data_IF_868568210905
#
_entry.id   IF_868568210905
#
_cell.length_a   1.000
_cell.length_b   1.000
_cell.length_c   1.000
_cell.angle_alpha   90.00
_cell.angle_beta   90.00
_cell.angle_gamma   90.00
#
_symmetry.space_group_name_H-M   'P 1'
#
loop_
_entity.id
_entity.type
_entity.pdbx_description
1 polymer ?
#
# COMPACT_ATOMS: atom_id res chain seq x y z
N UNK A 1 3.11 20.40 -2.15
CA UNK A 1 1.63 20.81 -1.50
C UNK A 1 0.51 21.07 -3.04
N UNK A 2 -0.63 20.17 -2.45
CA UNK A 2 -1.77 19.83 -3.69
C UNK A 2 -2.43 20.95 -3.82
N UNK A 3 -1.60 22.09 -4.24
CA UNK A 3 -2.34 23.47 -5.18
C UNK A 3 -3.83 23.00 -5.70
N UNK A 4 -3.49 22.50 -6.54
CA UNK A 4 -4.73 22.03 -7.45
C UNK A 4 -6.20 21.52 -6.84
N UNK A 5 -5.94 20.50 -5.95
CA UNK A 5 -7.16 19.90 -5.13
C UNK A 5 -7.19 20.83 -4.10
N UNK A 6 -6.60 22.18 -3.83
CA UNK A 6 -7.19 22.67 -2.52
C UNK A 6 -8.12 23.99 -3.36
N UNK A 7 -7.58 24.10 -4.43
CA UNK A 7 -7.78 25.62 -5.44
C UNK A 7 -9.46 24.91 -5.63
N UNK A 8 -9.54 23.91 -6.59
CA UNK A 8 -10.83 23.17 -6.94
C UNK A 8 -11.56 23.04 -5.52
N UNK A 9 -11.44 22.34 -4.79
CA UNK A 9 -12.12 22.25 -3.63
C UNK A 9 -12.72 23.81 -2.80
N UNK A 10 -11.97 24.73 -2.58
CA UNK A 10 -12.14 25.73 -2.76
C UNK A 10 -13.28 26.82 -3.91
N UNK A 11 -13.36 26.30 -4.98
CA UNK A 11 -13.83 26.72 -5.69
C UNK A 11 -15.52 26.58 -6.11
N UNK A 12 -15.53 25.11 -5.72
CA UNK A 12 -16.80 24.20 -5.28
C UNK A 12 -17.78 24.69 -4.03
N UNK A 13 -16.64 25.34 -3.10
CA UNK A 13 -17.48 25.35 -1.73
C UNK A 13 -17.29 24.62 -0.74
N UNK A 14 -16.85 23.40 -1.29
CA UNK A 14 -16.93 21.85 -0.55
C UNK A 14 -15.57 21.94 0.98
N UNK A 15 -16.48 21.73 2.35
CA UNK A 15 -15.31 21.37 2.92
C UNK A 15 -14.22 20.53 3.49
N UNK A 16 -13.38 20.88 4.62
CA UNK A 16 -12.35 20.05 4.20
C UNK A 16 -12.95 18.86 5.07
N UNK A 17 -14.47 18.85 5.73
CA UNK A 17 -15.22 18.19 6.61
C UNK A 17 -15.75 17.22 5.99
N UNK A 18 -16.22 17.63 4.52
CA UNK A 18 -17.30 16.63 4.09
C UNK A 18 -16.27 16.04 3.03
N UNK A 19 -15.25 16.59 2.52
CA UNK A 19 -14.35 15.58 2.31
C UNK A 19 -13.14 14.53 2.74
N UNK A 20 -12.98 14.52 4.33
CA UNK A 20 -12.59 13.86 5.39
C UNK A 20 -13.86 12.72 5.57
N UNK A 21 -15.05 13.04 5.42
CA UNK A 21 -16.35 12.38 6.16
C UNK A 21 -16.28 10.97 4.26
N UNK A 22 -16.18 11.92 2.95
CA UNK A 22 -15.96 10.85 2.42
C UNK A 22 -14.84 9.97 1.83
N UNK A 23 -13.98 10.41 3.06
CA UNK A 23 -12.28 9.41 2.65
C UNK A 23 -12.82 8.81 4.21
N UNK A 24 -13.54 8.92 5.19
CA UNK A 24 -13.62 8.20 6.54
C UNK A 24 -12.54 8.62 7.38
N UNK A 25 -12.11 9.65 7.32
CA UNK A 25 -10.73 9.91 7.66
C UNK A 25 -11.00 11.35 8.87
N UNK A 26 -10.03 11.36 9.93
CA UNK A 26 -10.75 13.13 10.56
C UNK A 26 -10.17 13.85 9.66
N UNK A 27 -10.71 15.53 9.52
CA UNK A 27 -10.73 16.60 8.85
C UNK A 27 -8.89 16.98 8.97
N UNK A 28 -8.88 16.76 10.46
CA UNK A 28 -7.19 17.16 10.06
C UNK A 28 -6.23 15.99 9.65
N UNK A 29 -6.77 14.69 9.41
CA UNK A 29 -5.65 13.96 8.32
C UNK A 29 -5.99 14.48 6.84
N UNK A 30 -7.07 14.94 6.35
CA UNK A 30 -7.35 15.60 5.64
C UNK A 30 -6.67 16.54 5.13
N UNK A 31 -7.24 17.70 5.93
CA UNK A 31 -5.67 18.94 5.79
C UNK A 31 -4.35 18.75 5.66
N UNK A 32 -3.99 17.56 6.31
CA UNK A 32 -2.27 17.27 6.31
C UNK A 32 -2.25 16.65 4.86
N UNK A 33 -3.15 15.97 4.24
CA UNK A 33 -2.98 15.04 2.93
C UNK A 33 -3.64 16.46 1.55
N UNK A 34 -4.28 17.40 1.94
CA UNK A 34 -4.40 18.98 1.01
C UNK A 34 -3.10 19.60 1.39
N UNK A 35 -2.42 19.18 2.09
CA UNK A 35 -1.24 20.42 2.51
C UNK A 35 -0.19 19.92 1.67
N UNK A 36 -0.28 18.94 1.44
CA UNK A 36 1.21 17.47 0.79
C UNK A 36 2.18 17.15 1.84
N UNK A 37 1.38 16.89 3.22
CA UNK A 37 2.18 16.55 4.38
C UNK A 37 2.02 14.80 4.23
N UNK A 38 1.23 14.71 3.95
CA UNK A 38 0.48 12.78 3.77
C UNK A 38 0.34 12.98 2.42
N UNK A 39 0.77 11.41 2.10
CA UNK A 39 0.44 10.77 0.83
C UNK A 39 -0.86 10.55 0.65
N UNK A 40 -1.91 10.99 -0.95
CA UNK A 40 -3.03 10.66 -1.42
C UNK A 40 -2.79 9.27 -1.95
N UNK A 41 -3.49 8.13 -1.71
CA UNK A 41 -3.54 6.84 -2.38
C UNK A 41 -4.70 7.39 -3.47
N UNK A 42 -4.32 6.67 -4.61
CA UNK A 42 -5.56 6.47 -6.09
C UNK A 42 -6.55 6.03 -5.75
N UNK A 43 -7.06 5.42 -4.85
CA UNK A 43 -8.49 5.56 -4.40
C UNK A 43 -9.00 6.58 -3.78
N UNK A 44 -8.72 7.30 -3.28
CA UNK A 44 -8.92 8.55 -2.81
C UNK A 44 -9.01 9.95 -3.19
N UNK A 45 -8.20 9.82 -4.71
CA UNK A 45 -8.23 10.78 -5.80
C UNK A 45 -9.38 10.46 -6.43
N UNK A 46 -9.44 9.11 -6.68
CA UNK A 46 -10.81 8.92 -7.75
C UNK A 46 -12.54 9.07 -6.29
N UNK A 47 -12.32 9.08 -5.31
CA UNK A 47 -13.04 9.59 -4.51
C UNK A 47 -13.33 11.00 -4.54
N UNK A 48 -12.84 11.80 -3.96
CA UNK A 48 -12.18 13.28 -4.12
C UNK A 48 -12.77 13.89 -5.62
N UNK A 49 -12.25 12.94 -6.87
CA UNK A 49 -12.69 13.22 -7.91
C UNK A 49 -13.98 13.36 -8.26
N UNK A 50 -14.74 12.16 -7.62
CA UNK A 50 -16.22 11.72 -8.25
C UNK A 50 -17.20 12.66 -7.29
N UNK A 51 -16.97 12.82 -5.79
CA UNK A 51 -17.18 14.17 -5.23
C UNK A 51 -17.37 15.50 -5.82
N UNK A 52 -16.04 15.78 -6.20
CA UNK A 52 -16.04 17.43 -7.10
C UNK A 52 -17.05 17.09 -8.37
N UNK A 53 -17.20 16.07 -9.09
CA UNK A 53 -17.79 15.64 -10.41
C UNK A 53 -16.85 16.82 -11.53
N UNK A 54 -15.55 15.95 -11.31
CA UNK A 54 -14.13 16.14 -12.23
C UNK A 54 -12.97 15.07 -12.64
N UNK A 55 -12.48 15.41 -13.26
CA UNK A 55 -11.77 14.08 -13.74
C UNK A 55 -10.70 14.28 -12.76
N UNK A 56 -9.68 12.93 -12.62
CA UNK A 56 -8.59 12.90 -11.55
C UNK A 56 -7.32 13.73 -12.04
N UNK A 57 -7.34 14.10 -13.19
CA UNK A 57 -6.22 14.84 -14.38
C UNK A 57 -6.40 16.26 -13.55
N UNK A 58 -7.70 17.03 -13.10
CA UNK A 58 -8.03 18.46 -12.72
C UNK A 58 -7.71 18.37 -11.44
N UNK A 59 -7.46 17.47 -10.36
CA UNK A 59 -6.78 17.08 -9.41
C UNK A 59 -5.54 17.37 -8.92
N UNK A 60 -4.85 16.00 -10.09
CA UNK A 60 -3.88 15.09 -9.41
C UNK A 60 -2.79 16.13 -9.57
N UNK A 61 -2.08 15.91 -8.82
CA UNK A 61 -0.58 16.06 -8.35
C UNK A 61 0.35 15.81 -8.12
N UNK A 62 1.55 15.27 -9.10
CA UNK A 62 2.42 14.61 -8.60
C UNK A 62 3.00 15.26 -7.61
N UNK A 63 3.43 14.63 -6.54
CA UNK A 63 4.35 15.64 -5.50
C UNK A 63 5.30 14.78 -5.50
N UNK A 64 6.78 15.69 -5.99
CA UNK A 64 7.84 15.40 -5.77
C UNK A 64 8.29 14.30 -4.39
N UNK A 65 8.10 13.54 -4.40
CA UNK A 65 8.22 12.81 -2.58
C UNK A 65 9.26 13.01 -2.16
N UNK A 66 10.40 13.35 -2.67
CA UNK A 66 12.20 13.55 -2.19
C UNK A 66 11.58 13.62 -0.75
N UNK A 67 10.90 13.93 0.09
CA UNK A 67 10.82 14.34 1.80
C UNK A 67 10.35 13.61 2.67
N UNK A 68 9.52 12.60 1.68
CA UNK A 68 8.36 11.46 2.28
C UNK A 68 9.17 10.03 2.45
N UNK A 69 9.77 10.16 0.84
CA UNK A 69 11.02 8.73 0.46
C UNK A 69 12.12 8.63 1.61
N UNK A 70 12.08 10.13 2.77
CA UNK A 70 13.45 9.71 3.39
C UNK A 70 13.58 9.13 4.45
N UNK A 71 11.94 9.60 5.12
CA UNK A 71 11.26 9.28 6.53
C UNK A 71 10.64 7.84 6.69
N UNK A 72 9.86 7.83 5.35
CA UNK A 72 8.86 6.23 5.60
C UNK A 72 10.08 5.24 4.83
N UNK A 73 11.07 5.17 3.76
CA UNK A 73 12.15 4.17 3.55
C UNK A 73 12.52 3.57 5.22
N UNK A 74 12.89 4.35 5.90
CA UNK A 74 13.82 4.15 7.38
C UNK A 74 13.59 3.49 8.07
N UNK A 75 11.84 3.88 8.25
CA UNK A 75 10.90 3.33 9.51
C UNK A 75 10.06 2.21 8.66
N UNK A 76 9.87 1.56 8.28
CA UNK A 76 8.99 0.56 7.15
C UNK A 76 9.84 -0.72 6.38
N UNK A 77 11.07 -0.02 5.79
CA UNK A 77 11.58 -1.13 5.11
C UNK A 77 12.70 -2.34 5.56
N UNK A 78 12.67 -2.06 6.31
CA UNK A 78 13.71 -3.32 7.35
C UNK A 78 13.01 -4.48 7.68
N UNK A 79 13.02 -5.70 7.12
CA UNK A 79 12.53 -7.02 8.02
C UNK A 79 13.26 -7.33 8.83
N UNK A 80 13.24 -7.31 10.14
CA UNK A 80 14.00 -7.73 11.06
C UNK A 80 14.96 -9.05 10.98
N UNK A 81 16.00 -8.47 10.97
CA UNK A 81 17.13 -9.98 10.63
C UNK A 81 16.24 -11.23 11.09
N UNK A 82 15.93 -11.46 12.34
CA UNK A 82 15.67 -13.01 12.82
C UNK A 82 14.41 -13.34 12.04
N UNK A 83 13.51 -12.61 11.24
CA UNK A 83 12.32 -13.25 10.26
C UNK A 83 12.80 -13.28 9.28
N UNK A 84 13.66 -13.10 8.75
CA UNK A 84 14.73 -12.92 7.36
C UNK A 84 15.50 -14.64 7.58
N UNK A 85 16.23 -15.12 8.87
CA UNK A 85 16.62 -16.14 9.48
C UNK A 85 15.35 -16.98 9.28
N UNK A 86 14.15 -17.15 9.89
CA UNK A 86 13.21 -18.14 9.76
C UNK A 86 12.69 -18.40 9.04
N UNK A 87 12.80 -17.20 7.92
CA UNK A 87 11.89 -17.53 6.65
C UNK A 87 12.90 -18.94 5.71
N UNK A 88 14.56 -18.39 5.79
CA UNK A 88 15.10 -19.24 5.43
C UNK A 88 15.38 -20.19 5.97
N UNK A 89 15.08 -20.85 6.92
CA UNK A 89 14.76 -22.14 7.27
C UNK A 89 13.92 -22.42 7.45
N UNK A 90 12.45 -22.02 6.84
CA UNK A 90 11.04 -22.46 6.83
C UNK A 90 10.98 -22.90 5.36
N UNK A 91 12.27 -22.60 4.52
CA UNK A 91 12.74 -22.66 2.96
C UNK A 91 13.21 -24.30 2.80
N UNK A 92 13.98 -24.19 4.06
CA UNK A 92 15.19 -25.23 3.75
C UNK A 92 14.09 -26.91 4.12
N UNK A 93 13.56 -26.18 5.36
CA UNK A 93 12.70 -27.32 5.82
C UNK A 93 11.43 -27.89 4.77
N UNK A 94 11.20 -27.15 4.04
CA UNK A 94 9.72 -27.43 3.32
C UNK A 94 10.86 -28.10 1.58
N UNK A 95 11.46 -27.69 1.18
CA UNK A 95 12.76 -28.12 0.33
C UNK A 95 13.28 -29.62 0.83
N UNK A 96 13.58 -29.99 2.05
CA UNK A 96 13.51 -31.19 2.55
C UNK A 96 12.39 -31.77 2.62
N UNK A 97 11.43 -31.77 3.29
CA UNK A 97 10.00 -32.31 3.22
C UNK A 97 9.23 -32.52 1.92
N UNK A 98 9.77 -32.05 1.03
CA UNK A 98 9.61 -32.09 -0.64
C UNK A 98 10.16 -33.20 -1.12
N UNK A 99 11.39 -33.30 -0.79
CA UNK A 99 12.28 -34.34 -1.58
C UNK A 99 11.65 -35.61 -0.73
N UNK A 100 11.69 -36.24 0.71
CA UNK A 100 11.48 -37.20 1.37
C UNK A 100 9.84 -37.62 0.76
N UNK A 101 8.89 -36.56 0.42
CA UNK A 101 7.35 -37.00 0.20
C UNK A 101 7.65 -37.86 -1.46
N UNK A 102 8.90 -37.19 -2.27
CA UNK A 102 8.50 -37.48 -3.73
C UNK A 102 9.62 -38.96 -2.84
N UNK A 103 10.52 -38.95 -2.29
CA UNK A 103 11.10 -40.59 -2.37
C UNK A 103 10.00 -41.49 -1.99
N UNK A 104 9.15 -40.94 -1.15
CA UNK A 104 8.15 -42.16 -0.32
C UNK A 104 7.13 -42.34 -1.16
N UNK A 105 6.48 -41.35 -1.98
CA UNK A 105 5.93 -41.88 -3.38
C UNK A 105 6.63 -43.02 -4.52
N UNK A 106 7.60 -42.42 -4.72
CA UNK A 106 8.51 -43.67 -5.25
C UNK A 106 8.79 -45.09 -4.58
N UNK A 107 8.72 -45.08 -3.57
CA UNK A 107 9.12 -46.40 -3.04
C UNK A 107 7.91 -47.39 -3.18
N UNK A 108 6.49 -46.55 -2.96
CA UNK A 108 5.35 -47.34 -2.67
C UNK A 108 5.06 -47.12 -4.20
N UNK A 109 5.23 -46.76 -5.32
CA UNK A 109 5.36 -46.98 -6.43
C UNK A 109 5.58 -48.45 -6.77
N UNK A 110 7.02 -48.87 -6.61
CA UNK A 110 7.93 -50.24 -6.60
C UNK A 110 6.93 -51.02 -5.86
N UNK A 111 6.56 -50.67 -4.29
CA UNK A 111 6.39 -51.97 -3.83
C UNK A 111 4.76 -52.09 -4.17
N UNK A 112 4.01 -51.47 -4.83
CA UNK A 112 3.13 -51.87 -5.68
C UNK A 112 2.92 -52.17 -6.91
N UNK A 113 4.75 -52.81 -7.77
CA UNK A 113 4.55 -53.50 -9.23
C UNK A 113 5.41 -54.73 -8.46
N UNK A 114 5.55 -54.97 -7.57
CA UNK A 114 5.69 -56.70 -7.23
C UNK A 114 4.78 -57.53 -5.98
#
# INVERSE_FOLDING_TARGET
MNTKLQQLRIQKQILQEDMADLLGVKQSTYSRKERGQIYIMMREWELMARLMDVEIEDIYQDNDHSFISGRIKNSFLSIPEMVLEDLEYLKKENSRLKKIINQLRREKRKSSED
#
